data_IF_431068059956
#
_entry.id   IF_431068059956
#
_cell.length_a   1.000
_cell.length_b   1.000
_cell.length_c   1.000
_cell.angle_alpha   90.00
_cell.angle_beta   90.00
_cell.angle_gamma   90.00
#
_symmetry.space_group_name_H-M   'P 1'
#
loop_
_entity.id
_entity.type
_entity.pdbx_description
1 polymer ?
#
# COMPACT_ATOMS: atom_id res chain seq x y z
N UNK A 1 -14.32 14.11 28.39
CA UNK A 1 -14.06 13.16 27.66
C UNK A 1 -12.64 13.88 26.52
N UNK A 2 -11.04 13.53 27.20
CA UNK A 2 -10.07 14.00 25.92
C UNK A 2 -10.32 12.68 25.04
N UNK A 3 -11.08 13.12 24.18
CA UNK A 3 -10.88 11.92 22.32
C UNK A 3 -9.36 12.50 22.14
N UNK A 4 -8.16 11.50 22.90
CA UNK A 4 -6.63 12.06 22.54
C UNK A 4 -7.12 11.60 20.79
N UNK A 5 -5.92 12.13 20.02
CA UNK A 5 -5.16 12.12 18.57
C UNK A 5 -4.40 10.75 18.59
N UNK A 6 -5.49 9.83 18.22
CA UNK A 6 -4.49 8.36 17.67
C UNK A 6 -3.62 8.82 16.65
N UNK A 7 -2.72 9.33 16.73
CA UNK A 7 -1.23 9.21 15.61
C UNK A 7 -1.02 7.59 15.64
N UNK A 8 -1.94 7.26 14.71
CA UNK A 8 -1.38 6.03 14.02
C UNK A 8 0.09 6.24 13.03
N UNK A 9 0.96 6.19 14.06
CA UNK A 9 2.54 6.20 13.52
C UNK A 9 2.44 4.32 13.27
N UNK A 10 2.08 4.03 11.98
CA UNK A 10 2.18 2.93 10.93
C UNK A 10 3.58 2.54 11.54
N UNK A 11 3.60 1.59 12.97
CA UNK A 11 4.75 0.87 13.31
C UNK A 11 4.41 0.05 11.43
N UNK A 12 5.95 -0.14 10.98
CA UNK A 12 5.97 -0.99 9.82
C UNK A 12 5.24 -2.50 10.71
N UNK A 13 4.52 -3.26 10.98
CA UNK A 13 4.19 -4.22 10.99
C UNK A 13 4.63 -5.43 9.92
N UNK A 14 5.51 -5.57 10.25
CA UNK A 14 6.04 -7.18 9.30
C UNK A 14 5.01 -8.00 9.21
N UNK A 15 3.44 -7.56 8.72
CA UNK A 15 2.10 -8.70 8.17
C UNK A 15 3.24 -9.90 7.59
N UNK A 16 2.97 -10.93 8.47
CA UNK A 16 2.72 -12.27 8.12
C UNK A 16 2.45 -12.98 6.48
N UNK A 17 3.23 -12.57 5.30
CA UNK A 17 3.43 -12.37 4.25
C UNK A 17 2.57 -13.75 3.67
N UNK A 18 0.70 -13.13 3.46
CA UNK A 18 0.39 -14.57 3.59
C UNK A 18 0.20 -14.55 1.77
N UNK A 19 -0.06 -16.08 0.94
CA UNK A 19 -0.20 -16.17 -0.34
C UNK A 19 -0.90 -14.85 -0.91
N UNK A 20 -2.35 -14.88 -0.26
CA UNK A 20 -2.68 -13.15 -0.75
C UNK A 20 -2.68 -12.31 -0.74
N UNK A 21 -1.39 -12.04 -0.05
CA UNK A 21 -0.46 -10.86 -0.02
C UNK A 21 0.07 -10.56 -0.96
N UNK A 22 0.84 -11.43 -1.18
CA UNK A 22 1.55 -11.97 -2.64
C UNK A 22 1.07 -11.54 -4.21
N UNK A 23 -0.20 -12.25 -3.66
CA UNK A 23 -0.75 -12.58 -5.21
C UNK A 23 -1.04 -10.91 -5.18
N UNK A 24 -1.46 -9.86 -4.36
CA UNK A 24 -1.64 -8.64 -4.74
C UNK A 24 -0.87 -7.49 -4.86
N UNK A 25 -0.13 -7.82 -4.37
CA UNK A 25 1.47 -6.77 -4.85
C UNK A 25 1.91 -7.18 -5.91
N UNK A 26 1.71 -8.70 -6.83
CA UNK A 26 2.50 -9.12 -7.94
C UNK A 26 1.33 -7.97 -8.72
N UNK A 27 -0.15 -8.60 -8.46
CA UNK A 27 -0.99 -7.54 -8.90
C UNK A 27 -0.84 -6.00 -9.62
N UNK A 28 -0.83 -5.67 -8.14
CA UNK A 28 -0.36 -4.14 -8.30
C UNK A 28 1.06 -4.17 -9.42
N UNK A 29 1.85 -4.43 -8.58
CA UNK A 29 3.14 -4.12 -9.52
C UNK A 29 2.62 -4.22 -11.16
N UNK A 30 2.22 -5.62 -11.71
CA UNK A 30 1.66 -5.58 -12.70
C UNK A 30 0.63 -4.11 -13.92
N UNK A 31 0.24 -4.20 -12.76
CA UNK A 31 -0.96 -2.97 -13.28
C UNK A 31 0.04 -1.59 -13.63
N UNK A 32 1.39 -1.40 -12.36
CA UNK A 32 1.64 -0.03 -12.44
C UNK A 32 3.00 -0.22 -13.37
N UNK A 33 2.97 -1.09 -14.15
CA UNK A 33 4.83 -1.54 -15.16
C UNK A 33 4.87 -0.29 -16.00
N UNK A 34 3.96 0.27 -16.37
CA UNK A 34 3.89 1.13 -17.44
C UNK A 34 3.75 2.96 -17.05
N UNK A 35 3.96 3.11 -15.85
CA UNK A 35 4.02 4.22 -15.12
C UNK A 35 5.23 5.01 -15.01
N UNK A 36 6.33 4.28 -15.85
CA UNK A 36 7.88 5.17 -15.48
C UNK A 36 8.34 5.27 -14.59
N UNK A 37 8.27 4.57 -13.19
CA UNK A 37 9.10 4.29 -12.03
C UNK A 37 10.00 3.05 -12.53
N UNK A 38 10.68 2.22 -11.71
CA UNK A 38 11.38 1.16 -11.66
C UNK A 38 10.89 0.17 -10.92
N UNK A 39 11.38 -0.95 -11.25
CA UNK A 39 10.31 -2.21 -10.70
C UNK A 39 10.86 -2.59 -9.60
N UNK A 40 11.50 -1.83 -8.71
CA UNK A 40 11.76 -1.76 -7.15
C UNK A 40 11.34 -0.08 -6.58
N UNK A 41 11.08 0.66 -7.03
CA UNK A 41 9.64 1.83 -6.40
C UNK A 41 8.67 0.94 -6.68
N UNK A 42 7.93 1.13 -7.69
CA UNK A 42 6.55 0.25 -8.03
C UNK A 42 6.53 -0.79 -6.59
N UNK A 43 7.18 -1.86 -6.51
CA UNK A 43 7.43 -2.91 -5.55
C UNK A 43 7.04 -1.86 -4.37
N UNK A 44 7.75 -1.29 -3.82
CA UNK A 44 7.68 -0.57 -2.48
C UNK A 44 6.22 0.04 -2.20
N UNK A 45 5.70 0.91 -3.34
CA UNK A 45 4.76 1.29 -3.25
C UNK A 45 3.83 0.54 -2.87
N UNK A 46 3.43 -0.78 -3.95
CA UNK A 46 2.52 -2.19 -3.67
C UNK A 46 2.67 -2.77 -2.30
N UNK A 47 3.51 -2.88 -1.52
CA UNK A 47 3.81 -3.41 -0.51
C UNK A 47 3.12 -2.15 0.50
N UNK A 48 3.64 -1.06 0.22
CA UNK A 48 2.96 -0.46 1.25
C UNK A 48 1.87 0.00 1.40
N UNK A 49 1.03 -0.44 -0.02
CA UNK A 49 -0.32 0.11 -0.09
C UNK A 49 -1.31 -1.48 0.23
N UNK A 50 -0.35 -2.51 -0.10
CA UNK A 50 -1.06 -3.45 0.83
C UNK A 50 -1.34 -3.99 1.73
N UNK A 51 -0.58 -3.26 2.95
CA UNK A 51 0.05 -3.41 3.94
C UNK A 51 -1.42 -2.30 4.67
N UNK A 52 -1.09 -1.25 3.87
CA UNK A 52 -2.21 -0.32 4.47
C UNK A 52 -4.04 -0.90 4.69
N UNK A 53 -4.36 -1.36 3.60
CA UNK A 53 -5.71 -2.13 3.37
C UNK A 53 -6.51 -3.24 4.29
N UNK A 54 -4.94 -3.50 5.04
CA UNK A 54 -5.85 -3.99 6.34
C UNK A 54 -6.37 -6.02 6.19
N UNK A 55 -6.77 -6.93 6.74
CA UNK A 55 -7.15 -8.25 6.47
C UNK A 55 -8.33 -8.71 6.23
N UNK A 56 -9.17 -7.74 6.08
CA UNK A 56 -10.65 -7.70 5.99
C UNK A 56 -10.81 -7.20 4.45
N UNK A 57 -9.90 -6.56 4.03
CA UNK A 57 -10.51 -5.93 2.51
C UNK A 57 -10.02 -6.74 1.34
N UNK A 58 -10.98 -6.43 0.80
CA UNK A 58 -11.38 -7.52 -0.76
C UNK A 58 -11.30 -6.73 -1.85
N UNK A 59 -10.63 -5.81 -2.17
CA UNK A 59 -10.75 -4.97 -3.31
C UNK A 59 -8.86 -5.61 -3.57
N UNK A 60 -8.77 -5.07 -4.86
CA UNK A 60 -6.97 -4.78 -4.95
C UNK A 60 -6.81 -4.03 -4.86
N UNK A 61 -4.81 -3.93 -4.55
CA UNK A 61 -4.65 -2.84 -4.22
C UNK A 61 -4.99 -1.47 -5.06
N UNK A 62 -4.97 -1.76 -6.34
CA UNK A 62 -5.72 -0.74 -7.19
C UNK A 62 -7.05 -0.28 -7.76
N UNK A 63 -7.68 -0.93 -6.93
CA UNK A 63 -8.93 -0.28 -7.15
C UNK A 63 -9.27 -0.01 -5.41
N UNK A 64 -8.53 -0.42 -4.55
CA UNK A 64 -8.52 0.26 -3.12
C UNK A 64 -7.84 1.93 -3.41
N UNK A 65 -6.81 1.81 -3.78
CA UNK A 65 -5.89 3.26 -3.91
C UNK A 65 -7.09 4.48 -4.65
N UNK A 66 -7.67 3.97 -5.53
CA UNK A 66 -8.91 5.42 -6.16
C UNK A 66 -9.64 6.04 -5.03
N UNK A 67 -10.09 5.43 -3.93
CA UNK A 67 -10.62 6.12 -2.31
C UNK A 67 -9.76 6.28 -1.36
N UNK A 68 -8.47 6.09 -1.34
CA UNK A 68 -7.66 5.99 -0.22
C UNK A 68 -6.25 7.21 -0.95
N UNK A 69 -6.82 7.98 -1.17
CA UNK A 69 -5.89 9.20 -1.65
C UNK A 69 -4.60 9.21 -0.48
N UNK A 70 -4.81 9.41 0.45
CA UNK A 70 -3.73 9.75 1.47
C UNK A 70 -3.29 8.90 1.84
N UNK A 71 -3.57 7.69 1.86
CA UNK A 71 -2.61 6.58 1.90
C UNK A 71 -1.44 5.87 0.29
N UNK A 72 -2.25 6.75 -0.76
CA UNK A 72 -1.21 5.99 -1.40
C UNK A 72 -0.19 7.55 -2.10
N UNK A 73 -0.84 8.72 -0.93
CA UNK A 73 0.50 10.01 -0.89
C UNK A 73 1.48 9.67 -0.14
N UNK A 74 1.03 8.56 0.85
CA UNK A 74 2.25 8.12 1.70
C UNK A 74 2.84 7.28 1.04
N UNK A 75 2.44 6.15 0.58
CA UNK A 75 2.98 5.13 -0.26
C UNK A 75 3.79 5.67 -1.19
N UNK A 76 3.46 6.61 -2.45
CA UNK A 76 4.72 7.33 -3.24
C UNK A 76 5.43 8.03 -2.50
N UNK A 77 5.24 8.39 -1.91
CA UNK A 77 6.58 9.36 -0.85
C UNK A 77 7.47 8.31 -0.33
N UNK A 78 6.64 7.39 0.77
CA UNK A 78 7.54 6.13 1.03
C UNK A 78 8.51 5.31 -0.47
N UNK A 79 8.05 5.08 -1.27
CA UNK A 79 8.17 4.35 -2.22
C UNK A 79 9.69 5.31 -3.26
N UNK A 80 9.28 6.93 -2.74
CA UNK A 80 10.32 7.78 -3.42
C UNK A 80 9.63 7.90 -5.05
N UNK A 81 8.63 7.80 -5.30
CA UNK A 81 8.21 7.84 -6.52
C UNK A 81 7.47 9.09 -7.14
N UNK A 82 6.56 9.49 -6.37
CA UNK A 82 5.81 10.92 -6.74
C UNK A 82 5.80 12.27 -5.59
#
# INVERSE_FOLDING_TARGET
>A
MILAASLLASTAAFADTTEDDIKWVNQCIADNKKEGATEDVVRKYCVCMNNAMGNDETKSVTEWEKTHPDETKACDKEAGWK
#
